data_IF_507461318664
#
_entry.id   IF_507461318664
#
_cell.length_a   1.000
_cell.length_b   1.000
_cell.length_c   1.000
_cell.angle_alpha   90.00
_cell.angle_beta   90.00
_cell.angle_gamma   90.00
#
_symmetry.space_group_name_H-M   'P 1'
#
loop_
_entity.id
_entity.type
_entity.pdbx_description
1 polymer ?
#
# COMPACT_ATOMS: atom_id res chain seq x y z
N UNK A 1 -34.40 7.85 45.49
CA UNK A 1 -35.10 6.41 44.20
C UNK A 1 -34.12 7.14 42.88
N UNK A 2 -32.86 6.31 42.24
CA UNK A 2 -33.07 5.64 41.03
C UNK A 2 -33.78 6.75 40.05
N UNK A 3 -33.14 6.88 38.92
CA UNK A 3 -32.24 6.31 38.19
C UNK A 3 -31.01 7.01 37.35
N UNK A 4 -29.92 7.71 37.32
CA UNK A 4 -29.29 7.20 36.23
C UNK A 4 -29.93 6.93 35.16
N UNK A 5 -29.04 7.41 33.87
CA UNK A 5 -29.02 7.17 32.69
C UNK A 5 -28.00 8.31 31.46
N UNK A 6 -26.70 8.25 31.36
CA UNK A 6 -26.01 7.86 29.90
C UNK A 6 -25.69 8.73 29.52
N UNK A 7 -24.66 9.26 29.52
CA UNK A 7 -23.77 10.52 28.86
C UNK A 7 -23.17 8.86 26.81
N UNK A 8 -24.29 9.02 26.22
CA UNK A 8 -23.66 8.82 25.00
C UNK A 8 -22.39 9.92 24.31
N UNK A 9 -21.29 9.76 24.59
CA UNK A 9 -20.70 10.58 23.39
C UNK A 9 -21.27 10.29 22.07
N UNK A 10 -21.98 11.47 21.41
CA UNK A 10 -22.48 11.45 20.10
C UNK A 10 -21.31 11.57 19.17
N UNK A 11 -20.46 10.86 18.57
CA UNK A 11 -19.78 10.49 17.94
C UNK A 11 -20.02 11.59 16.68
N UNK A 12 -19.77 12.58 16.65
CA UNK A 12 -20.06 13.32 15.24
C UNK A 12 -19.02 12.98 14.37
N UNK A 13 -19.09 12.08 13.80
CA UNK A 13 -18.92 11.46 12.16
C UNK A 13 -18.86 12.75 11.73
N UNK A 14 -18.14 14.05 11.45
CA UNK A 14 -17.80 15.37 10.61
C UNK A 14 -17.52 14.30 9.45
N UNK A 15 -18.96 14.17 8.67
CA UNK A 15 -19.43 14.27 7.29
C UNK A 15 -19.23 15.92 6.81
N UNK A 16 -17.74 16.22 7.27
CA UNK A 16 -17.63 17.21 5.84
C UNK A 16 -18.73 17.53 4.64
N UNK A 17 -19.20 18.12 4.57
CA UNK A 17 -20.03 18.15 3.44
C UNK A 17 -19.38 19.31 2.44
N UNK A 18 -18.92 18.36 1.75
CA UNK A 18 -18.25 18.82 0.15
C UNK A 18 -19.43 19.40 -0.18
N UNK A 19 -19.36 20.52 -0.82
CA UNK A 19 -20.62 21.84 -1.18
C UNK A 19 -21.25 20.60 -2.48
N UNK A 20 -22.83 20.82 -2.45
CA UNK A 20 -23.73 20.35 -3.48
C UNK A 20 -23.20 20.56 -4.69
N UNK A 21 -21.87 20.68 -5.17
CA UNK A 21 -21.25 21.10 -6.49
C UNK A 21 -21.65 20.05 -7.35
N UNK A 22 -21.95 19.87 -8.26
CA UNK A 22 -22.08 18.17 -8.92
C UNK A 22 -20.34 18.24 -9.83
N UNK A 23 -20.07 16.83 -9.50
CA UNK A 23 -18.22 16.61 -9.50
C UNK A 23 -18.48 15.77 -10.94
N UNK A 24 -18.18 15.91 -12.14
CA UNK A 24 -17.74 15.66 -13.04
C UNK A 24 -15.85 14.87 -13.03
N UNK A 25 -15.90 13.38 -13.34
CA UNK A 25 -14.63 12.51 -13.56
C UNK A 25 -14.85 11.05 -13.78
N UNK A 26 -14.25 10.56 -13.10
CA UNK A 26 -14.27 9.40 -13.66
C UNK A 26 -13.45 8.37 -12.06
N UNK A 27 -14.43 7.11 -12.18
CA UNK A 27 -13.61 6.28 -11.04
C UNK A 27 -12.80 5.35 -11.62
N UNK A 28 -11.68 5.78 -10.26
CA UNK A 28 -10.12 4.85 -10.64
C UNK A 28 -9.69 3.92 -9.10
N UNK A 29 -9.18 3.09 -9.41
CA UNK A 29 -8.56 2.41 -8.51
C UNK A 29 -7.14 2.72 -8.00
N UNK A 30 -7.22 2.91 -6.77
CA UNK A 30 -5.27 3.25 -6.13
C UNK A 30 -4.86 1.82 -5.71
N UNK A 31 -3.91 1.56 -6.12
CA UNK A 31 -3.10 -0.12 -5.80
C UNK A 31 -1.57 0.55 -5.22
N UNK A 32 -1.81 -0.06 -3.90
CA UNK A 32 -0.34 0.61 -3.45
C UNK A 32 0.25 -0.73 -2.86
N UNK A 33 1.12 -1.47 -2.79
CA UNK A 33 1.83 -2.67 -2.19
C UNK A 33 2.25 -2.10 -0.57
N UNK A 34 1.85 -3.02 0.36
CA UNK A 34 1.92 -2.64 1.42
C UNK A 34 2.48 -4.30 2.27
N UNK A 35 3.11 -3.98 3.51
CA UNK A 35 3.76 -4.91 4.20
C UNK A 35 3.09 -6.28 4.28
N UNK A 36 1.41 -6.02 4.11
CA UNK A 36 0.30 -7.25 4.42
C UNK A 36 -0.28 -7.87 3.02
N UNK A 37 -0.10 -7.17 1.80
CA UNK A 37 -0.09 -7.50 0.72
C UNK A 37 -0.20 -6.51 -0.32
N UNK A 38 -1.32 -6.25 -0.97
CA UNK A 38 -1.64 -5.10 -2.19
C UNK A 38 -2.48 -4.76 -2.06
N UNK A 39 -2.75 -3.55 -1.30
CA UNK A 39 -3.90 -2.86 -1.04
C UNK A 39 -4.63 -2.56 -2.10
N UNK A 40 -6.42 -2.23 -2.28
CA UNK A 40 -6.07 -1.90 -3.12
C UNK A 40 -8.01 -0.98 -2.59
N UNK A 41 -7.67 0.60 -3.36
CA UNK A 41 -8.60 1.36 -2.70
C UNK A 41 -9.41 1.93 -3.84
N UNK A 42 -11.18 2.62 -3.89
CA UNK A 42 -11.59 3.09 -5.16
C UNK A 42 -11.24 4.33 -4.86
N UNK A 43 -11.39 5.20 -5.48
CA UNK A 43 -11.61 6.69 -5.61
C UNK A 43 -12.56 7.42 -6.90
N UNK A 44 -12.67 8.55 -6.88
CA UNK A 44 -13.12 9.02 -8.01
C UNK A 44 -12.03 10.60 -8.36
N UNK A 45 -11.49 10.45 -9.33
CA UNK A 45 -10.68 11.55 -10.20
C UNK A 45 -11.63 12.73 -11.16
N UNK A 46 -11.83 13.76 -10.71
CA UNK A 46 -12.70 14.44 -11.22
C UNK A 46 -11.96 15.37 -12.34
N UNK A 47 -12.14 16.48 -13.13
CA UNK A 47 -11.48 16.80 -14.28
C UNK A 47 -10.60 17.61 -13.85
N UNK A 48 -10.46 18.53 -12.48
CA UNK A 48 -9.18 19.46 -12.04
C UNK A 48 -8.20 18.25 -11.68
N UNK A 49 -8.11 17.15 -11.74
CA UNK A 49 -7.08 16.14 -11.26
C UNK A 49 -6.79 15.95 -10.03
N UNK A 50 -8.31 16.13 -9.16
CA UNK A 50 -8.73 15.85 -7.38
C UNK A 50 -8.80 14.14 -7.76
N UNK A 51 -8.32 13.92 -6.80
CA UNK A 51 -8.53 12.25 -5.94
C UNK A 51 -9.44 12.80 -4.48
N UNK A 52 -10.60 12.49 -5.03
CA UNK A 52 -11.81 12.39 -3.77
C UNK A 52 -11.92 10.63 -3.74
N UNK A 53 -11.93 10.84 -2.39
CA UNK A 53 -11.85 9.24 -1.46
C UNK A 53 -13.74 9.22 -1.94
N UNK A 54 -14.46 8.88 -2.89
CA UNK A 54 -15.62 8.92 -3.43
C UNK A 54 -16.12 6.86 -3.70
N UNK A 55 -17.38 6.56 -4.00
CA UNK A 55 -17.21 5.45 -4.02
C UNK A 55 -17.71 5.09 -5.36
N UNK A 56 -16.82 4.05 -6.59
CA UNK A 56 -16.83 4.05 -7.57
C UNK A 56 -18.46 3.69 -8.16
N UNK A 57 -18.42 4.70 -9.11
CA UNK A 57 -19.49 4.72 -9.99
C UNK A 57 -19.17 4.44 -11.16
N UNK A 58 -19.73 3.15 -11.92
CA UNK A 58 -19.86 2.54 -13.42
C UNK A 58 -21.05 3.07 -14.16
N UNK A 59 -20.89 3.84 -15.26
CA UNK A 59 -21.97 4.57 -15.99
C UNK A 59 -22.63 3.37 -17.00
N UNK A 60 -21.70 2.36 -17.18
CA UNK A 60 -22.30 1.19 -17.83
C UNK A 60 -21.75 -0.52 -17.58
N UNK A 61 -21.94 -1.81 -18.14
CA UNK A 61 -21.63 -2.62 -17.90
C UNK A 61 -20.28 -2.96 -18.63
N UNK A 62 -19.64 -2.48 -19.95
CA UNK A 62 -18.92 -2.42 -20.53
C UNK A 62 -17.78 -1.44 -19.96
N UNK A 63 -17.79 -0.64 -19.36
CA UNK A 63 -17.28 0.14 -18.40
C UNK A 63 -16.67 -0.83 -17.34
N UNK A 64 -17.61 -1.02 -16.47
CA UNK A 64 -17.55 -2.22 -15.39
C UNK A 64 -16.15 -2.78 -15.92
N UNK A 65 -16.62 -3.80 -16.55
CA UNK A 65 -15.81 -4.84 -16.89
C UNK A 65 -14.48 -4.35 -17.72
N UNK A 66 -14.35 -3.43 -18.26
CA UNK A 66 -12.93 -2.49 -18.60
C UNK A 66 -12.35 -2.54 -17.34
N UNK A 67 -12.94 -2.23 -16.83
CA UNK A 67 -12.44 -1.09 -15.34
C UNK A 67 -11.96 -2.55 -14.42
N UNK A 68 -12.23 -3.49 -14.11
CA UNK A 68 -12.03 -4.82 -13.56
C UNK A 68 -10.93 -5.70 -14.03
N UNK A 69 -10.95 -5.89 -15.73
CA UNK A 69 -9.99 -6.35 -16.23
C UNK A 69 -8.53 -5.56 -16.19
N UNK A 70 -8.86 -4.05 -16.02
CA UNK A 70 -7.52 -3.51 -15.95
C UNK A 70 -7.10 -3.39 -14.52
N UNK A 71 -8.01 -3.90 -13.26
CA UNK A 71 -7.56 -3.66 -11.90
C UNK A 71 -6.96 -5.08 -11.81
N UNK A 72 -7.27 -6.07 -12.54
CA UNK A 72 -6.69 -7.18 -11.57
C UNK A 72 -5.69 -7.43 -12.78
N UNK A 73 -5.20 -7.01 -13.60
CA UNK A 73 -4.10 -7.05 -14.72
C UNK A 73 -2.95 -6.15 -13.50
N UNK A 74 -3.55 -4.91 -12.82
CA UNK A 74 -2.48 -4.36 -12.12
C UNK A 74 -2.27 -4.61 -10.86
N UNK A 75 -3.11 -5.41 -10.25
CA UNK A 75 -2.62 -6.93 -8.89
C UNK A 75 -1.85 -7.32 -9.58
N UNK A 76 -1.61 -8.15 -10.22
CA UNK A 76 -0.97 -9.54 -10.53
C UNK A 76 0.50 -8.52 -10.97
N UNK A 77 0.85 -7.41 -11.61
CA UNK A 77 2.15 -6.57 -12.12
C UNK A 77 2.22 -6.37 -10.24
N UNK A 78 1.54 -5.53 -9.49
CA UNK A 78 2.45 -5.27 -8.24
C UNK A 78 2.71 -6.53 -7.36
N UNK A 79 1.80 -7.95 -7.15
CA UNK A 79 2.57 -8.88 -7.05
C UNK A 79 3.58 -9.43 -7.48
N UNK A 80 3.77 -9.38 -8.66
CA UNK A 80 5.44 -9.95 -9.62
C UNK A 80 6.73 -9.24 -8.98
N UNK A 81 5.90 -8.01 -8.61
CA UNK A 81 6.77 -6.57 -7.97
C UNK A 81 7.39 -6.68 -6.91
N UNK A 82 6.48 -7.61 -6.01
CA UNK A 82 6.35 -7.29 -4.72
C UNK A 82 7.58 -8.69 -4.34
N UNK A 83 7.17 -9.54 -5.19
CA UNK A 83 7.80 -10.86 -4.84
C UNK A 83 9.38 -11.34 -5.64
N UNK A 84 9.76 -10.16 -6.41
CA UNK A 84 10.94 -10.16 -7.08
C UNK A 84 12.06 -8.86 -5.98
N UNK A 85 11.56 -8.12 -5.36
CA UNK A 85 12.04 -7.50 -3.97
C UNK A 85 12.01 -8.33 -2.95
N UNK A 86 11.15 -9.46 -2.84
CA UNK A 86 11.40 -10.22 -1.49
C UNK A 86 12.33 -11.37 -2.10
N UNK A 87 12.97 -11.67 -2.73
CA UNK A 87 13.69 -12.72 -3.60
C UNK A 87 14.82 -11.50 -3.54
N UNK A 88 15.24 -10.56 -3.99
CA UNK A 88 16.39 -9.76 -3.78
C UNK A 88 16.56 -9.05 -2.70
N UNK A 89 15.64 -9.36 -1.74
CA UNK A 89 16.00 -9.34 0.26
C UNK A 89 17.03 -9.76 0.67
N UNK A 90 15.68 -11.47 0.42
CA UNK A 90 16.58 -12.46 0.36
C UNK A 90 17.97 -12.74 0.51
N UNK A 91 18.47 -12.90 -1.08
CA UNK A 91 20.19 -12.53 -1.80
C UNK A 91 20.71 -12.11 -0.94
N UNK A 92 20.58 -10.87 -0.95
CA UNK A 92 21.29 -10.04 -0.53
C UNK A 92 21.56 -10.01 1.05
N UNK A 93 21.00 -10.39 1.74
CA UNK A 93 20.67 -10.90 3.07
C UNK A 93 21.81 -12.15 3.11
N UNK A 94 21.74 -13.52 2.44
CA UNK A 94 22.48 -14.24 2.14
C UNK A 94 24.26 -13.63 1.77
N UNK A 95 24.35 -13.01 1.02
CA UNK A 95 25.26 -12.63 0.47
C UNK A 95 26.14 -11.52 1.79
N UNK A 96 25.08 -10.91 2.57
CA UNK A 96 26.02 -10.09 3.59
C UNK A 96 26.27 -11.35 4.91
N UNK A 97 25.42 -11.92 5.09
CA UNK A 97 25.66 -13.41 5.96
C UNK A 97 27.23 -14.10 5.72
N UNK A 98 27.28 -14.07 4.02
CA UNK A 98 28.92 -15.43 3.80
C UNK A 98 29.94 -14.07 4.19
N UNK A 99 29.45 -12.86 3.93
CA UNK A 99 30.75 -12.14 3.92
C UNK A 99 31.43 -11.77 5.29
N UNK A 100 30.25 -11.69 6.37
CA UNK A 100 30.72 -11.32 7.69
C UNK A 100 31.20 -12.80 8.17
N UNK A 101 30.79 -14.27 7.96
CA UNK A 101 31.61 -15.34 8.13
C UNK A 101 33.33 -15.75 7.62
N UNK A 102 33.77 -14.63 7.05
CA UNK A 102 35.50 -14.82 6.38
C UNK A 102 35.87 -13.50 6.90
N UNK A 103 35.96 -13.11 8.25
CA UNK A 103 37.14 -12.41 8.69
C UNK A 103 38.03 -13.20 9.53
N UNK A 104 39.17 -13.68 8.60
CA UNK A 104 40.05 -14.23 9.45
C UNK A 104 40.57 -13.69 10.83
N UNK A 105 40.78 -14.77 11.76
CA UNK A 105 41.20 -13.98 13.11
C UNK A 105 42.71 -14.35 12.53
N UNK A 106 43.21 -13.53 11.69
CA UNK A 106 44.94 -13.01 11.74
C UNK A 106 45.29 -12.47 12.67
N UNK A 107 45.58 -12.78 14.05
CA UNK A 107 46.01 -12.16 14.85
C UNK A 107 46.76 -12.92 15.87
N UNK A 108 48.00 -13.31 15.12
CA UNK A 108 49.30 -14.24 15.79
C UNK A 108 50.54 -13.78 15.50
N UNK A 109 50.53 -12.51 15.39
CA UNK A 109 52.03 -12.15 15.36
C UNK A 109 53.27 -12.51 14.21
N UNK A 110 54.01 -12.11 13.70
CA UNK A 110 55.18 -12.05 12.82
C UNK A 110 56.01 -11.44 13.17
N UNK A 111 56.81 -11.08 14.57
CA UNK A 111 58.28 -10.60 14.50
C UNK A 111 58.48 -11.28 16.05
N UNK A 112 60.17 -11.52 16.17
CA UNK A 112 61.15 -10.98 15.53
C UNK A 112 62.50 -11.79 15.73
N UNK A 113 63.17 -12.12 14.57
CA UNK A 113 64.59 -12.39 14.61
C UNK A 113 65.82 -12.51 15.77
N UNK A 114 66.58 -13.11 15.09
CA UNK A 114 68.28 -13.62 15.56
C UNK A 114 68.61 -14.91 16.38
#
# INVERSE_FOLDING_TARGET
>A
MKKQQTSEPEQTAAAETAADQPVTGRSVFLIETVAAGVSVRTAFLSEQEQLLQMPAVFPNLSYALDQIEQLKRRVIEHFEQAAQIGAQVISEHARQSATSAEQPADNTEPTENA
#
